data_IF_679365541608
#
_entry.id   IF_679365541608
#
_cell.length_a   1.000
_cell.length_b   1.000
_cell.length_c   1.000
_cell.angle_alpha   90.00
_cell.angle_beta   90.00
_cell.angle_gamma   90.00
#
_symmetry.space_group_name_H-M   'P 1'
#
loop_
_entity.id
_entity.type
_entity.pdbx_description
1 polymer ?
#
# COMPACT_ATOMS: atom_id res chain seq x y z
N UNK A 1 32.96 3.58 -11.38
CA UNK A 1 33.53 2.70 -10.20
C UNK A 1 33.90 1.51 -10.40
N UNK A 2 35.06 1.34 -10.04
CA UNK A 2 35.45 -0.18 -10.35
C UNK A 2 35.74 -0.82 -8.79
N UNK A 3 34.66 -1.96 -8.62
CA UNK A 3 34.39 -2.91 -7.48
C UNK A 3 35.77 -3.93 -7.62
N UNK A 4 36.74 -3.52 -6.54
CA UNK A 4 37.50 -4.83 -6.55
C UNK A 4 37.39 -6.32 -6.30
N UNK A 5 37.56 -7.07 -6.46
CA UNK A 5 37.33 -8.34 -5.66
C UNK A 5 37.39 -8.70 -4.19
N UNK A 6 38.82 -7.65 -3.92
CA UNK A 6 38.70 -7.71 -2.02
C UNK A 6 37.29 -6.80 -2.06
N UNK A 7 36.90 -5.88 -2.63
CA UNK A 7 35.83 -5.32 -1.63
C UNK A 7 34.30 -6.24 -1.96
N UNK A 8 34.37 -6.75 -3.18
CA UNK A 8 33.35 -7.63 -3.80
C UNK A 8 32.77 -8.86 -2.80
N UNK A 9 34.64 -9.60 -2.30
CA UNK A 9 34.54 -10.99 -1.40
C UNK A 9 33.85 -10.64 -0.08
N UNK A 10 34.07 -9.11 0.52
CA UNK A 10 34.33 -8.90 1.50
C UNK A 10 32.81 -8.16 1.89
N UNK A 11 31.76 -7.72 0.90
CA UNK A 11 30.43 -7.31 1.25
C UNK A 11 29.39 -8.33 0.18
N UNK A 12 29.32 -9.23 -0.59
CA UNK A 12 28.62 -10.04 -1.26
C UNK A 12 27.52 -10.58 -0.37
N UNK A 13 28.11 -11.54 1.09
CA UNK A 13 27.54 -12.03 1.47
C UNK A 13 26.76 -11.27 2.66
N UNK A 14 27.24 -10.22 3.30
CA UNK A 14 26.90 -9.01 3.92
C UNK A 14 25.46 -8.32 3.18
N UNK A 15 25.68 -8.02 1.66
CA UNK A 15 24.92 -7.55 1.46
C UNK A 15 23.21 -8.28 0.79
N UNK A 16 23.82 -9.96 0.82
CA UNK A 16 23.03 -10.66 0.23
C UNK A 16 21.89 -10.72 1.47
N UNK A 17 22.61 -11.24 2.67
CA UNK A 17 21.34 -10.56 3.93
C UNK A 17 20.76 -9.94 4.10
N UNK A 18 21.57 -8.59 3.77
CA UNK A 18 20.36 -7.38 4.02
C UNK A 18 19.41 -7.30 2.65
N UNK A 19 19.29 -8.10 1.61
CA UNK A 19 18.24 -8.46 0.35
C UNK A 19 16.99 -9.07 1.54
N UNK A 20 17.65 -10.17 2.15
CA UNK A 20 16.87 -11.17 2.65
C UNK A 20 16.06 -10.39 3.78
N UNK A 21 17.06 -9.53 4.81
CA UNK A 21 16.11 -8.59 5.95
C UNK A 21 15.37 -7.66 5.39
N UNK A 22 15.38 -7.03 4.28
CA UNK A 22 14.62 -6.14 3.33
C UNK A 22 13.52 -6.60 2.83
N UNK A 23 13.90 -8.01 1.88
CA UNK A 23 12.22 -8.33 2.42
C UNK A 23 11.45 -9.18 2.87
N UNK A 24 12.03 -9.47 4.43
CA UNK A 24 11.50 -9.34 5.34
C UNK A 24 10.57 -8.52 6.39
N UNK A 25 10.75 -7.49 6.10
CA UNK A 25 10.41 -6.30 6.23
C UNK A 25 9.93 -5.86 5.32
N UNK A 26 9.77 -5.83 3.72
CA UNK A 26 8.94 -5.71 3.08
C UNK A 26 7.48 -6.62 3.77
N UNK A 27 7.46 -7.74 3.79
CA UNK A 27 6.26 -8.69 4.15
C UNK A 27 5.75 -8.35 5.42
N UNK A 28 6.25 -7.64 6.41
CA UNK A 28 5.93 -6.96 7.47
C UNK A 28 4.77 -5.65 7.15
N UNK A 29 5.12 -4.94 5.78
CA UNK A 29 4.52 -3.71 5.51
C UNK A 29 3.45 -4.38 3.83
N UNK A 30 3.38 -5.87 4.30
CA UNK A 30 2.65 -6.43 3.25
C UNK A 30 2.51 -6.28 1.74
N UNK A 31 3.77 -6.00 1.37
CA UNK A 31 4.67 -6.37 0.07
C UNK A 31 4.89 -7.48 -0.31
N UNK A 32 4.42 -8.37 -0.77
CA UNK A 32 4.77 -10.15 -0.94
C UNK A 32 5.61 -9.91 -2.30
N UNK A 33 5.14 -9.32 -3.64
CA UNK A 33 5.60 -9.84 -4.89
C UNK A 33 6.50 -8.67 -5.21
N UNK A 34 7.29 -9.84 -6.27
CA UNK A 34 8.39 -7.80 -7.32
C UNK A 34 6.92 -7.54 -8.04
N UNK A 35 5.89 -7.79 -8.06
CA UNK A 35 5.05 -6.84 -9.06
C UNK A 35 4.40 -6.14 -8.49
N UNK A 36 4.50 -5.98 -6.88
CA UNK A 36 3.59 -4.97 -5.88
C UNK A 36 4.49 -4.31 -5.30
N UNK A 37 6.07 -4.70 -5.72
CA UNK A 37 7.15 -3.71 -5.34
C UNK A 37 7.06 -2.30 -5.71
N UNK A 38 6.87 -1.18 -4.88
CA UNK A 38 6.94 0.40 -5.17
C UNK A 38 8.26 0.92 -6.08
N UNK A 39 9.17 0.25 -5.33
CA UNK A 39 10.45 0.81 -6.03
C UNK A 39 11.57 -0.23 -5.77
N UNK A 40 12.25 -0.75 -6.70
CA UNK A 40 13.66 -1.67 -7.01
C UNK A 40 14.79 -0.91 -6.55
N UNK A 41 14.64 0.66 -6.67
CA UNK A 41 15.52 1.75 -6.33
C UNK A 41 16.15 1.59 -4.91
N UNK A 42 14.48 1.77 -4.43
CA UNK A 42 14.60 2.27 -2.65
C UNK A 42 14.62 0.71 -2.03
N UNK A 43 14.66 -0.50 -2.59
CA UNK A 43 15.48 -1.45 -1.71
C UNK A 43 16.69 -1.45 -1.92
N UNK A 44 17.87 -0.84 -2.68
CA UNK A 44 19.21 -0.83 -2.51
C UNK A 44 19.09 -0.56 -1.33
N UNK A 45 19.06 1.21 -0.89
CA UNK A 45 19.46 1.71 0.41
C UNK A 45 19.01 0.86 1.67
N UNK A 46 17.52 0.21 1.38
CA UNK A 46 16.86 -0.71 2.76
C UNK A 46 17.39 -1.63 3.30
N UNK A 47 17.78 -2.40 2.32
CA UNK A 47 18.98 -3.66 1.86
C UNK A 47 20.32 -3.10 2.83
N UNK A 48 21.22 -1.88 2.33
CA UNK A 48 22.43 -1.46 3.25
C UNK A 48 22.23 -1.04 4.50
N UNK A 49 21.19 -0.18 4.81
CA UNK A 49 20.57 0.19 6.41
C UNK A 49 20.27 -0.79 7.40
N UNK A 50 19.48 -2.23 6.77
CA UNK A 50 19.68 -3.53 7.44
C UNK A 50 21.21 -3.68 7.83
N UNK A 51 22.02 -3.84 6.66
CA UNK A 51 23.24 -4.45 7.05
C UNK A 51 24.20 -3.30 7.89
N UNK A 52 24.05 -2.26 8.00
CA UNK A 52 24.49 -1.50 8.50
C UNK A 52 24.15 -1.36 10.14
N UNK A 53 23.38 -1.72 10.20
CA UNK A 53 22.00 -1.32 11.75
C UNK A 53 22.10 -2.77 12.12
N UNK A 54 22.44 -4.00 11.30
CA UNK A 54 22.41 -5.36 12.18
C UNK A 54 21.65 -5.86 13.04
N UNK A 55 21.61 -6.04 14.24
CA UNK A 55 20.58 -6.35 15.29
C UNK A 55 19.78 -5.12 15.77
N UNK A 56 20.17 -4.04 15.94
CA UNK A 56 19.58 -2.67 16.16
C UNK A 56 17.97 -2.40 15.17
N UNK A 57 18.03 -3.14 13.74
CA UNK A 57 17.06 -2.76 13.20
C UNK A 57 15.53 -3.42 13.61
N UNK A 58 16.06 -4.39 14.47
CA UNK A 58 14.68 -5.39 15.31
C UNK A 58 14.56 -4.57 16.19
N UNK A 59 14.72 -3.50 16.64
CA UNK A 59 14.54 -2.51 17.91
C UNK A 59 12.73 -2.17 17.28
N UNK A 60 11.62 -2.39 17.81
CA UNK A 60 10.81 -1.40 17.77
C UNK A 60 10.78 -0.01 16.86
N UNK A 61 11.62 1.29 17.88
CA UNK A 61 11.59 2.36 17.77
C UNK A 61 12.34 2.61 16.24
N UNK A 62 13.13 1.68 16.18
CA UNK A 62 14.09 1.53 14.87
C UNK A 62 13.39 1.36 13.87
N UNK A 63 12.94 0.45 13.86
CA UNK A 63 12.20 -0.33 12.80
C UNK A 63 10.84 0.63 12.41
N UNK A 64 9.84 1.56 13.04
CA UNK A 64 8.89 2.31 12.84
C UNK A 64 9.85 3.89 12.09
N UNK A 65 10.78 4.04 12.84
CA UNK A 65 11.90 5.18 11.76
C UNK A 65 12.22 3.90 10.19
N UNK A 66 12.71 3.40 10.36
CA UNK A 66 12.96 2.25 9.08
C UNK A 66 11.35 2.48 7.98
N UNK A 67 10.59 2.32 8.81
CA UNK A 67 8.88 2.19 8.06
C UNK A 67 8.76 3.66 8.14
N UNK A 68 9.23 4.66 8.39
CA UNK A 68 8.07 5.93 8.23
C UNK A 68 8.86 6.50 6.72
N UNK A 69 10.89 6.38 6.76
CA UNK A 69 11.23 6.96 6.06
C UNK A 69 10.74 6.15 4.78
N UNK A 70 10.46 4.79 4.79
CA UNK A 70 10.07 3.70 3.44
C UNK A 70 9.08 4.44 3.08
N UNK A 71 8.17 4.18 3.86
CA UNK A 71 6.94 5.57 3.32
C UNK A 71 6.79 6.22 2.32
N UNK A 72 7.61 6.97 3.28
CA UNK A 72 7.96 8.34 2.87
C UNK A 72 8.63 8.41 1.25
N UNK A 73 9.56 7.80 0.85
CA UNK A 73 10.03 7.21 -0.09
C UNK A 73 9.06 6.81 -1.32
N UNK A 74 7.70 6.14 -0.96
CA UNK A 74 7.31 5.36 -1.42
C UNK A 74 6.29 6.24 -1.98
N UNK A 75 5.38 6.91 -1.00
CA UNK A 75 4.21 8.11 -1.34
C UNK A 75 4.94 9.39 -1.33
N UNK A 76 5.63 9.68 -0.96
CA UNK A 76 5.99 11.10 -2.29
C UNK A 76 7.09 10.79 -3.27
N UNK A 77 6.94 9.42 -4.30
CA UNK A 77 7.36 8.86 -4.96
C UNK A 77 8.66 9.36 -5.22
N UNK A 78 9.78 9.40 -4.70
CA UNK A 78 10.92 9.91 -4.22
C UNK A 78 11.93 8.93 -5.19
N UNK A 79 11.61 8.33 -5.78
CA UNK A 79 12.67 7.05 -6.39
C UNK A 79 12.11 6.64 -7.24
N UNK A 80 11.52 7.48 -8.15
CA UNK A 80 10.94 7.46 -9.84
C UNK A 80 12.47 8.24 -10.64
N UNK A 81 13.00 9.27 -10.06
CA UNK A 81 14.58 9.95 -11.03
C UNK A 81 15.49 9.23 -10.30
N UNK A 82 16.38 10.18 -10.65
CA UNK A 82 18.20 10.39 -10.61
C UNK A 82 18.50 9.78 -9.17
N UNK A 83 18.27 8.79 -8.87
CA UNK A 83 18.20 7.95 -7.67
C UNK A 83 19.45 7.97 -6.77
N UNK A 84 20.73 7.87 -7.60
CA UNK A 84 21.86 7.40 -7.19
C UNK A 84 22.35 8.54 -6.09
N UNK A 85 22.09 9.14 -6.67
CA UNK A 85 22.83 10.42 -5.14
C UNK A 85 21.55 10.22 -3.64
N UNK A 86 20.50 10.40 -4.62
CA UNK A 86 19.45 9.68 -3.53
C UNK A 86 19.62 7.98 -2.26
N UNK A 87 19.88 7.15 -2.73
CA UNK A 87 20.26 6.27 -2.39
C UNK A 87 22.13 5.96 -1.27
N UNK A 88 22.59 7.26 -2.11
CA UNK A 88 24.16 6.87 -1.17
C UNK A 88 23.86 8.11 0.69
N UNK A 89 22.64 9.09 0.47
CA UNK A 89 22.69 9.71 1.05
C UNK A 89 21.90 9.31 1.75
N UNK A 90 20.84 8.91 1.37
CA UNK A 90 19.49 8.03 2.86
C UNK A 90 20.17 6.89 3.69
N UNK A 91 21.20 6.35 3.35
CA UNK A 91 21.71 5.64 3.96
C UNK A 91 22.96 6.12 5.04
N UNK A 92 23.51 7.09 4.71
CA UNK A 92 24.30 8.02 5.94
C UNK A 92 22.46 8.70 6.82
N UNK A 93 21.67 9.44 5.68
CA UNK A 93 20.79 10.42 7.04
C UNK A 93 19.47 9.16 7.91
N UNK A 94 19.81 8.06 7.46
CA UNK A 94 18.62 7.02 7.97
C UNK A 94 19.61 6.47 9.18
N UNK A 95 20.92 6.26 9.24
CA UNK A 95 21.56 5.68 9.85
C UNK A 95 21.75 7.31 11.23
N UNK A 96 22.13 8.30 10.72
CA UNK A 96 22.34 9.17 11.81
C UNK A 96 20.88 9.55 12.57
N UNK A 97 19.86 9.51 11.82
CA UNK A 97 18.79 9.71 12.32
C UNK A 97 18.29 8.66 13.30
N UNK A 98 18.34 7.29 13.42
CA UNK A 98 18.06 6.18 14.20
C UNK A 98 18.92 7.06 15.27
N UNK A 99 20.48 7.22 15.32
CA UNK A 99 20.71 7.38 16.55
C UNK A 99 20.46 8.64 17.46
N UNK A 100 19.80 9.32 16.84
CA UNK A 100 19.37 10.69 17.26
C UNK A 100 19.46 12.29 16.28
N UNK A 101 20.06 11.66 15.59
CA UNK A 101 20.78 12.91 14.76
C UNK A 101 19.03 13.67 13.89
N UNK A 102 19.37 14.31 13.20
CA UNK A 102 17.94 14.63 11.94
C UNK A 102 17.39 13.85 11.50
N UNK A 103 16.00 14.17 10.66
CA UNK A 103 15.25 13.73 9.71
C UNK A 103 15.64 13.64 8.64
N UNK A 104 15.76 12.72 8.14
CA UNK A 104 15.96 12.26 6.56
C UNK A 104 15.75 13.20 5.49
N UNK A 105 16.58 13.72 4.54
CA UNK A 105 15.76 14.65 3.20
C UNK A 105 14.69 13.69 3.19
N UNK A 106 14.96 12.25 2.79
CA UNK A 106 13.64 11.46 2.24
C UNK A 106 12.30 11.75 2.99
N UNK A 107 12.77 12.28 4.36
CA UNK A 107 11.23 11.67 5.15
C UNK A 107 10.62 13.75 5.07
N UNK A 108 11.92 14.53 4.89
CA UNK A 108 11.70 16.06 4.91
C UNK A 108 10.80 16.13 3.52
N UNK A 109 11.74 16.02 2.46
CA UNK A 109 10.81 16.37 1.12
C UNK A 109 9.72 15.59 0.48
N UNK A 110 9.40 14.15 1.28
CA UNK A 110 8.23 13.53 1.04
C UNK A 110 6.87 14.63 1.29
N UNK A 111 6.18 14.60 -0.06
CA UNK A 111 4.88 15.56 0.35
C UNK A 111 4.07 14.45 -0.53
N UNK A 112 3.04 14.32 -0.22
CA UNK A 112 1.53 13.82 -0.67
C UNK A 112 0.65 14.61 -1.16
N UNK A 113 0.12 14.96 -2.36
CA UNK A 113 -0.92 15.71 -2.76
C UNK A 113 -2.10 15.14 -2.89
N UNK A 114 -3.08 15.60 -2.22
CA UNK A 114 -4.34 15.33 -1.82
C UNK A 114 -5.04 14.75 -3.23
N UNK A 115 -4.99 15.44 -4.17
CA UNK A 115 -5.84 15.21 -5.91
C UNK A 115 -5.19 13.90 -6.56
N UNK A 116 -3.45 13.86 -5.84
CA UNK A 116 -2.73 12.56 -6.58
C UNK A 116 -3.91 10.98 -6.23
N UNK A 117 -4.40 10.91 -5.44
CA UNK A 117 -5.46 9.91 -5.59
C UNK A 117 -6.62 9.77 -6.56
N UNK A 118 -6.94 11.29 -7.07
CA UNK A 118 -7.41 10.85 -8.23
C UNK A 118 -6.77 10.37 -9.41
N UNK A 119 -5.29 10.61 -9.77
CA UNK A 119 -4.26 10.20 -10.72
C UNK A 119 -3.93 8.50 -10.47
N UNK A 120 -3.72 8.35 -9.18
CA UNK A 120 -3.59 6.96 -8.92
C UNK A 120 -4.45 6.00 -9.59
N UNK A 121 -4.94 5.18 -11.01
CA UNK A 121 -5.18 4.30 -11.55
C UNK A 121 -5.15 2.73 -12.03
N UNK A 122 -3.43 2.74 -11.85
CA UNK A 122 -2.87 1.45 -12.22
C UNK A 122 -1.85 1.35 -11.58
N UNK A 123 -1.65 0.22 -11.51
CA UNK A 123 -0.20 -0.39 -10.71
C UNK A 123 1.34 -0.12 -11.08
N UNK A 124 0.93 0.75 -12.37
CA UNK A 124 2.84 1.70 -12.76
C UNK A 124 3.01 2.60 -11.19
N UNK A 125 2.12 2.87 -11.01
CA UNK A 125 2.89 3.92 -9.84
C UNK A 125 2.81 3.27 -8.57
N UNK A 126 3.99 3.92 -7.68
CA UNK A 126 4.63 3.25 -6.73
C UNK A 126 3.41 3.75 -5.37
N UNK A 127 3.19 4.89 -5.36
CA UNK A 127 2.19 5.57 -4.59
C UNK A 127 0.49 4.66 -4.63
N UNK A 128 0.37 3.67 -5.45
CA UNK A 128 -0.76 2.91 -6.36
C UNK A 128 -0.24 1.99 -5.23
N UNK A 129 0.96 0.68 -5.79
CA UNK A 129 1.01 -0.17 -5.24
C UNK A 129 1.16 -0.35 -3.66
N UNK A 130 1.87 1.21 -2.97
CA UNK A 130 2.07 1.68 -1.51
C UNK A 130 0.60 1.40 -0.95
N UNK A 131 0.15 2.50 -1.55
CA UNK A 131 -1.81 2.05 -0.69
C UNK A 131 -2.69 0.91 -0.93
N UNK A 132 -2.10 -0.25 -1.97
CA UNK A 132 -2.79 -1.53 -2.01
C UNK A 132 -2.37 -2.28 -0.69
N UNK A 133 -0.39 -2.42 -0.68
CA UNK A 133 -0.37 -2.75 0.38
C UNK A 133 -0.56 -2.23 1.98
N UNK A 134 -1.05 -0.81 1.95
CA UNK A 134 -1.66 -0.42 3.31
C UNK A 134 -2.77 -0.62 3.76
N UNK A 135 -3.66 -1.06 2.54
CA UNK A 135 -5.21 -1.39 2.72
C UNK A 135 -4.78 -2.71 3.42
N UNK A 136 -4.24 -3.59 2.37
CA UNK A 136 -3.89 -5.10 3.18
C UNK A 136 -3.22 -5.26 4.87
N UNK A 137 -2.38 -4.00 5.33
CA UNK A 137 -2.14 -3.91 6.06
C UNK A 137 -3.25 -3.12 7.13
N UNK A 138 -4.07 -2.56 6.89
CA UNK A 138 -4.95 -2.15 7.96
C UNK A 138 -5.64 -3.58 8.20
N UNK A 139 -5.47 -4.54 7.66
CA UNK A 139 -6.11 -5.91 7.90
C UNK A 139 -7.94 -5.47 6.97
N UNK A 140 -7.76 -5.33 5.86
CA UNK A 140 -8.96 -5.55 4.64
C UNK A 140 -9.23 -6.89 4.83
N UNK A 141 -10.10 -7.27 4.59
CA UNK A 141 -11.21 -8.79 4.53
C UNK A 141 -11.64 -8.76 3.42
N UNK A 142 -11.73 -10.22 2.98
CA UNK A 142 -12.47 -10.24 1.48
C UNK A 142 -13.95 -10.86 1.87
N UNK A 143 -15.13 -9.96 0.70
CA UNK A 143 -16.23 -9.94 1.26
C UNK A 143 -16.97 -11.49 1.05
N UNK A 144 -16.63 -12.04 0.40
CA UNK A 144 -17.20 -13.43 0.47
C UNK A 144 -16.62 -14.53 1.68
N UNK A 145 -15.39 -14.83 1.70
CA UNK A 145 -14.51 -15.77 3.04
C UNK A 145 -14.35 -14.97 4.24
N UNK A 146 -14.52 -13.84 4.08
CA UNK A 146 -14.03 -12.45 5.77
C UNK A 146 -13.05 -13.00 6.14
N UNK A 147 -12.26 -13.74 4.96
CA UNK A 147 -10.72 -13.95 5.81
C UNK A 147 -9.84 -12.37 5.67
N UNK A 148 -9.21 -12.36 6.42
CA UNK A 148 -8.40 -10.75 6.12
C UNK A 148 -6.83 -11.34 5.58
N UNK A 149 -7.02 -10.83 4.00
CA UNK A 149 -5.75 -10.61 3.27
C UNK A 149 -4.60 -10.36 3.72
N UNK A 150 -3.90 -11.40 4.04
CA UNK A 150 -2.65 -11.57 4.63
C UNK A 150 -1.74 -12.21 3.30
N UNK A 151 -0.74 -12.92 3.74
CA UNK A 151 0.18 -13.61 2.83
C UNK A 151 0.07 -14.60 2.31
N UNK A 152 -0.75 -15.63 2.79
CA UNK A 152 -1.39 -16.89 2.54
C UNK A 152 -2.55 -16.93 1.84
N UNK A 153 -3.40 -15.67 2.07
CA UNK A 153 -4.63 -15.48 1.58
C UNK A 153 -4.52 -14.79 -0.02
N UNK A 154 -3.33 -13.69 -0.26
CA UNK A 154 -2.78 -13.49 -1.25
C UNK A 154 -2.53 -14.31 -2.57
N UNK A 155 -1.29 -15.39 -2.16
CA UNK A 155 -1.38 -16.09 -3.12
C UNK A 155 -2.31 -17.25 -3.56
N UNK A 156 -3.08 -18.23 -2.38
CA UNK A 156 -4.06 -18.89 -2.44
C UNK A 156 -5.16 -18.32 -3.17
N UNK A 157 -6.04 -17.23 -3.28
CA UNK A 157 -6.88 -16.64 -3.56
C UNK A 157 -6.94 -15.72 -4.33
N UNK A 158 -5.51 -15.88 -5.57
CA UNK A 158 -5.31 -14.70 -6.64
C UNK A 158 -5.82 -13.07 -6.30
N UNK A 159 -5.40 -12.56 -4.82
CA UNK A 159 -5.74 -11.54 -4.91
C UNK A 159 -5.29 -10.27 -5.88
N UNK A 160 -6.56 -9.66 -5.85
CA UNK A 160 -6.32 -7.85 -7.19
C UNK A 160 -6.91 -7.11 -6.80
N UNK A 161 -6.50 -6.14 -6.98
CA UNK A 161 -7.16 -4.66 -6.94
C UNK A 161 -8.50 -4.46 -8.12
N UNK A 162 -10.09 -4.53 -7.31
CA UNK A 162 -11.15 -4.31 -8.01
C UNK A 162 -11.49 -2.96 -7.72
N UNK A 163 -12.65 -2.72 -8.88
CA UNK A 163 -13.29 -1.60 -8.21
C UNK A 163 -14.55 -1.78 -7.24
N UNK A 164 -14.77 -0.80 -6.60
CA UNK A 164 -15.92 -1.35 -5.64
C UNK A 164 -17.55 -1.01 -6.08
N UNK A 165 -17.43 0.16 -7.06
CA UNK A 165 -18.36 0.00 -7.38
C UNK A 165 -18.12 0.17 -9.03
N UNK A 166 -18.15 -1.25 -9.79
CA UNK A 166 -17.76 -1.38 -10.72
C UNK A 166 -17.99 -0.16 -12.18
N UNK A 167 -17.00 -0.95 -13.44
CA UNK A 167 -16.90 0.51 -14.11
C UNK A 167 -18.41 0.97 -14.87
N UNK A 168 -18.69 -0.58 -15.27
CA UNK A 168 -20.20 -0.42 -16.10
C UNK A 168 -21.24 0.16 -15.37
N UNK A 169 -21.27 -0.31 -14.17
CA UNK A 169 -22.40 0.28 -13.23
C UNK A 169 -22.43 2.09 -13.26
N UNK A 170 -20.73 2.38 -13.10
CA UNK A 170 -20.55 4.03 -13.12
C UNK A 170 -20.39 4.37 -14.35
N UNK A 171 -20.42 4.13 -15.68
CA UNK A 171 -20.49 4.43 -17.00
C UNK A 171 -22.14 4.65 -16.76
N UNK A 172 -23.19 3.88 -16.39
CA UNK A 172 -24.11 3.97 -16.92
C UNK A 172 -25.06 5.13 -15.87
N UNK A 173 -24.74 5.21 -14.87
CA UNK A 173 -24.85 6.46 -14.05
C UNK A 173 -24.37 7.25 -14.68
N UNK A 174 -23.39 7.27 -15.34
CA UNK A 174 -22.52 8.50 -15.60
C UNK A 174 -21.79 9.80 -15.12
N UNK A 175 -21.10 8.50 -14.35
CA UNK A 175 -20.05 9.03 -13.27
C UNK A 175 -18.80 9.32 -14.09
N UNK A 176 -18.06 10.05 -13.70
CA UNK A 176 -17.28 10.44 -14.13
C UNK A 176 -16.11 9.49 -14.11
N UNK A 177 -15.36 8.98 -14.97
CA UNK A 177 -13.81 8.07 -15.22
C UNK A 177 -12.57 8.33 -14.40
N UNK A 178 -12.52 10.00 -14.15
CA UNK A 178 -11.44 10.20 -13.14
C UNK A 178 -12.05 9.87 -11.87
N UNK A 179 -13.09 10.12 -11.68
CA UNK A 179 -13.26 9.32 -10.31
C UNK A 179 -13.33 7.79 -9.90
N UNK A 180 -14.51 7.47 -10.80
CA UNK A 180 -14.09 5.68 -10.48
C UNK A 180 -13.11 4.78 -11.21
N UNK A 181 -12.17 5.45 -11.67
CA UNK A 181 -10.68 4.85 -11.96
C UNK A 181 -10.02 4.78 -11.22
N UNK A 182 -10.09 5.89 -10.43
CA UNK A 182 -9.08 6.11 -9.37
C UNK A 182 -8.71 4.92 -8.34
N UNK A 183 -8.04 4.85 -7.64
CA UNK A 183 -7.71 4.23 -6.04
C UNK A 183 -8.83 4.42 -5.16
N UNK A 184 -9.46 5.47 -5.09
CA UNK A 184 -10.87 6.15 -4.23
C UNK A 184 -11.40 4.58 -4.27
N UNK A 185 -11.82 4.45 -5.41
CA UNK A 185 -13.08 3.02 -6.31
C UNK A 185 -12.55 2.03 -6.53
N UNK A 186 -10.99 1.61 -5.33
CA UNK A 186 -10.83 0.20 -5.72
C UNK A 186 -10.46 -0.21 -4.11
N UNK A 187 -10.55 -1.60 -3.96
CA UNK A 187 -10.08 -2.27 -2.82
C UNK A 187 -9.54 -4.04 -3.26
N UNK A 188 -8.76 -4.25 -2.69
CA UNK A 188 -7.76 -5.69 -2.85
C UNK A 188 -9.49 -6.59 -2.61
N UNK A 189 -9.73 -7.57 -3.45
CA UNK A 189 -10.32 -8.44 -3.29
C UNK A 189 -9.90 -9.96 -3.95
N UNK A 190 -10.65 -11.33 -3.44
CA UNK A 190 -10.25 -12.53 -4.42
C UNK A 190 -11.02 -12.30 -5.51
N UNK A 191 -10.48 -13.43 -6.71
CA UNK A 191 -11.03 -13.61 -7.99
C UNK A 191 -12.45 -13.76 -7.53
N UNK A 192 -12.59 -14.56 -6.76
CA UNK A 192 -14.02 -15.07 -6.26
C UNK A 192 -15.01 -13.97 -6.18
N UNK A 193 -14.44 -13.38 -5.21
CA UNK A 193 -15.45 -12.20 -4.98
C UNK A 193 -15.80 -11.34 -5.55
N UNK A 194 -14.47 -10.90 -6.55
CA UNK A 194 -14.74 -9.98 -7.74
C UNK A 194 -15.91 -10.93 -9.03
N UNK A 195 -15.59 -12.23 -8.95
CA UNK A 195 -16.91 -13.04 -9.97
C UNK A 195 -18.19 -12.88 -9.64
N UNK A 196 -18.37 -12.19 -8.09
CA UNK A 196 -19.81 -12.31 -7.69
C UNK A 196 -20.02 -10.44 -7.97
N UNK A 197 -19.15 -9.64 -7.82
CA UNK A 197 -19.23 -8.03 -7.73
C UNK A 197 -20.11 -7.63 -8.93
N UNK A 198 -19.41 -8.42 -10.11
CA UNK A 198 -19.18 -8.45 -11.66
C UNK A 198 -19.79 -7.32 -12.12
N UNK A 199 -20.77 -6.33 -12.40
CA UNK A 199 -21.03 -5.29 -13.64
C UNK A 199 -22.45 -4.78 -12.89
N UNK A 200 -22.78 -5.41 -11.28
CA UNK A 200 -23.76 -4.76 -10.50
C UNK A 200 -23.28 -3.70 -9.76
N UNK A 201 -24.56 -3.01 -8.96
CA UNK A 201 -24.18 -1.74 -7.78
C UNK A 201 -23.91 -2.83 -6.84
N UNK A 202 -22.94 -1.70 -6.00
CA UNK A 202 -23.14 -2.39 -4.49
C UNK A 202 -24.43 -2.98 -3.88
N UNK A 203 -25.43 -2.37 -4.04
CA UNK A 203 -26.04 -2.72 -3.00
C UNK A 203 -26.83 -3.79 -3.60
N UNK A 204 -26.61 -4.44 -4.59
CA UNK A 204 -26.88 -5.59 -5.71
C UNK A 204 -26.20 -6.86 -5.00
N UNK A 205 -24.85 -6.45 -5.66
CA UNK A 205 -24.04 -7.59 -5.14
C UNK A 205 -23.56 -8.01 -3.37
N UNK A 206 -24.14 -6.83 -2.55
CA UNK A 206 -24.12 -6.95 -1.24
C UNK A 206 -25.13 -8.16 -0.94
N UNK A 207 -26.38 -7.52 -1.68
CA UNK A 207 -27.60 -8.47 -1.23
C UNK A 207 -27.49 -9.73 -1.65
N UNK A 208 -26.68 -10.53 -2.81
CA UNK A 208 -26.30 -11.56 -3.50
C UNK A 208 -25.33 -12.37 -2.31
N UNK A 209 -24.74 -11.17 -1.74
CA UNK A 209 -23.57 -12.01 -1.03
C UNK A 209 -24.27 -12.31 0.60
N UNK A 210 -25.44 -11.87 0.87
CA UNK A 210 -25.89 -11.97 1.82
C UNK A 210 -27.24 -13.39 1.58
N UNK A 211 -28.06 -13.16 0.84
CA UNK A 211 -28.80 -14.14 0.57
C UNK A 211 -28.39 -15.03 -0.53
N UNK A 212 -27.82 -15.43 -0.97
CA UNK A 212 -26.84 -16.84 -2.02
C UNK A 212 -25.76 -17.08 -1.46
N UNK A 213 -25.06 -16.62 -0.47
CA UNK A 213 -23.73 -17.28 0.49
C UNK A 213 -24.18 -16.81 2.06
N UNK A 214 -24.97 -16.49 2.18
CA UNK A 214 -25.89 -16.78 3.69
C UNK A 214 -24.79 -16.49 4.83
N UNK A 215 -24.14 -14.59 3.83
CA UNK A 215 -23.50 -13.96 4.87
C UNK A 215 -24.43 -12.74 5.60
N UNK A 216 -24.18 -12.97 7.18
CA UNK A 216 -25.08 -11.93 7.22
C UNK A 216 -24.55 -10.36 7.41
N UNK A 217 -26.18 -9.88 7.11
CA UNK A 217 -25.31 -8.35 6.85
C UNK A 217 -24.46 -7.37 8.13
N UNK A 218 -24.81 -7.63 8.94
CA UNK A 218 -24.04 -7.11 10.13
C UNK A 218 -22.86 -7.69 9.76
N UNK A 219 -22.56 -8.76 9.38
CA UNK A 219 -20.89 -8.81 9.46
C UNK A 219 -20.56 -9.00 8.13
N UNK A 220 -20.98 -8.47 6.94
CA UNK A 220 -20.85 -7.76 6.10
C UNK A 220 -20.34 -6.41 6.09
N UNK A 221 -21.22 -5.79 6.95
CA UNK A 221 -21.09 -4.37 6.86
C UNK A 221 -19.74 -4.41 8.04
N UNK A 222 -19.27 -4.76 9.01
CA UNK A 222 -17.96 -5.33 9.62
C UNK A 222 -16.55 -5.52 8.55
N UNK A 223 -17.11 -6.30 7.68
CA UNK A 223 -16.22 -6.28 6.70
C UNK A 223 -15.60 -5.30 5.58
N UNK A 224 -16.96 -4.85 5.17
CA UNK A 224 -16.67 -2.99 4.38
C UNK A 224 -16.08 -1.93 5.17
N UNK A 225 -16.16 -2.19 6.45
CA UNK A 225 -15.76 -1.05 7.67
C UNK A 225 -14.25 -1.45 7.51
N UNK A 226 -13.56 -2.88 6.82
CA UNK A 226 -11.95 -2.81 7.41
C UNK A 226 -11.44 -2.67 6.04
N UNK A 227 -11.91 -2.20 4.94
CA UNK A 227 -12.10 -1.71 3.63
C UNK A 227 -11.68 -0.31 3.32
N UNK A 228 -12.14 0.38 5.42
CA UNK A 228 -12.13 2.03 4.66
C UNK A 228 -13.48 2.22 4.19
N UNK A 229 -14.60 1.87 3.85
CA UNK A 229 -15.93 2.11 3.08
C UNK A 229 -16.66 2.73 4.60
N UNK A 230 -17.91 3.65 4.21
CA UNK A 230 -18.60 4.18 4.60
C UNK A 230 -19.80 3.09 4.14
N UNK A 231 -20.77 2.60 5.01
CA UNK A 231 -21.25 1.12 4.78
C UNK A 231 -22.68 2.02 4.44
N UNK A 232 -22.88 3.30 4.85
CA UNK A 232 -24.06 3.65 4.58
C UNK A 232 -24.09 4.09 2.87
N UNK A 233 -23.34 4.68 2.64
CA UNK A 233 -23.18 5.26 1.12
C UNK A 233 -23.34 3.96 0.10
N UNK A 234 -22.17 3.05 0.60
CA UNK A 234 -22.26 1.55 0.05
C UNK A 234 -23.25 1.33 -0.37
N UNK A 235 -24.22 0.89 0.42
CA UNK A 235 -25.55 -0.06 0.69
C UNK A 235 -26.33 1.21 -0.28
N UNK A 236 -26.35 2.43 -0.16
CA UNK A 236 -27.52 3.17 -0.69
C UNK A 236 -26.61 3.51 -2.01
N UNK A 237 -25.84 3.04 -2.70
CA UNK A 237 -25.46 3.42 -3.88
C UNK A 237 -24.77 4.70 -4.12
N UNK A 238 -24.98 5.61 -2.95
CA UNK A 238 -24.40 6.55 -2.82
C UNK A 238 -22.59 6.89 -3.41
N UNK A 239 -22.65 6.92 -4.53
CA UNK A 239 -21.49 7.20 -5.37
C UNK A 239 -20.39 8.72 -4.42
N UNK A 240 -20.89 9.65 -4.48
CA UNK A 240 -20.22 10.64 -3.72
C UNK A 240 -20.16 10.77 -2.54
N UNK A 241 -20.88 10.44 -2.01
CA UNK A 241 -20.47 10.31 -0.20
C UNK A 241 -19.79 9.46 0.07
N UNK A 242 -19.90 7.92 -0.94
CA UNK A 242 -18.85 6.96 -0.04
C UNK A 242 -17.43 7.76 -0.62
N UNK A 243 -17.62 8.18 -1.98
CA UNK A 243 -15.98 8.88 -2.94
C UNK A 243 -15.35 9.54 -1.73
N UNK A 244 -16.08 10.95 -1.36
CA UNK A 244 -15.79 11.73 -0.34
C UNK A 244 -15.01 11.29 0.95
N UNK A 245 -16.20 10.12 1.70
CA UNK A 245 -15.69 9.73 3.10
C UNK A 245 -14.21 8.89 2.92
N UNK A 246 -14.17 7.85 1.77
CA UNK A 246 -13.02 6.78 1.64
C UNK A 246 -12.22 7.46 1.00
N UNK A 247 -12.24 8.84 0.24
CA UNK A 247 -11.16 10.07 -0.03
C UNK A 247 -10.55 10.21 1.11
N UNK A 248 -11.22 10.55 2.37
CA UNK A 248 -10.44 11.38 3.76
C UNK A 248 -10.22 10.42 4.63
N UNK A 249 -10.39 9.13 4.40
CA UNK A 249 -10.04 8.16 5.25
C UNK A 249 -8.76 7.73 4.83
N UNK A 250 -8.67 7.43 3.64
CA UNK A 250 -7.15 7.13 2.56
C UNK A 250 -5.97 7.98 3.13
N UNK A 251 -6.40 9.25 3.15
CA UNK A 251 -5.81 10.56 3.27
C UNK A 251 -5.25 10.66 4.67
N UNK A 252 -6.13 9.88 5.64
CA UNK A 252 -5.74 9.76 7.25
C UNK A 252 -4.50 8.79 7.20
N UNK A 253 -4.55 7.48 6.30
CA UNK A 253 -3.91 6.56 6.49
C UNK A 253 -2.45 7.05 5.73
N UNK A 254 -2.56 7.60 5.03
CA UNK A 254 -1.21 8.27 4.29
C UNK A 254 -0.84 8.78 5.40
N UNK A 255 -1.26 10.02 5.67
CA UNK A 255 -1.11 11.28 6.71
C UNK A 255 -0.20 10.21 7.98
N UNK A 256 -0.91 9.34 8.67
CA UNK A 256 -0.25 7.91 9.60
C UNK A 256 1.58 7.28 9.39
N UNK A 257 1.12 7.28 7.85
CA UNK A 257 2.56 6.18 7.73
C UNK A 257 3.77 6.72 7.76
N UNK A 258 3.30 8.64 6.77
CA UNK A 258 4.20 9.28 7.04
C UNK A 258 4.86 10.30 7.94
N UNK A 259 3.92 10.61 8.90
CA UNK A 259 3.99 10.86 10.28
C UNK A 259 3.98 12.38 10.10
N UNK A 260 2.90 12.83 8.93
CA UNK A 260 2.81 14.26 8.65
C UNK A 260 1.25 14.21 8.06
N UNK A 261 1.37 15.63 7.87
CA UNK A 261 0.15 15.59 6.91
C UNK A 261 0.42 15.89 5.23
N UNK A 262 -0.99 15.86 4.77
CA UNK A 262 -0.62 15.90 3.46
C UNK A 262 -1.88 17.61 2.80
N UNK A 263 -1.09 17.44 1.99
CA UNK A 263 -1.34 18.97 1.27
C UNK A 263 -2.81 19.40 0.26
#
# INVERSE_FOLDING_TARGET
MQLKLADYRDWADRVTEGFIQAAQFLHEQHVFSARDLPYGTQLIPLAAIFVELGREAHNVHVRDRIARWYWCGVLGELYGGATETRIARDLVEVIEWVHGGAEPTTVRDANFAADRLLTLRTRNSAAYKGLHALLMREGVRDFLSGVPIDIQTYYGESIDIHHIFPRDYCERQGIEKTKYDSIINKTPLSYKTNRIIGHDAPSVYLRKLEEKRDIPATKLDEILQTHVMDVASIRANDFEQFFEKRRLALLGMIERVMGKKVE
#
